data_IF_874721821177
#
_entry.id   IF_874721821177
#
_cell.length_a   1.000
_cell.length_b   1.000
_cell.length_c   1.000
_cell.angle_alpha   90.00
_cell.angle_beta   90.00
_cell.angle_gamma   90.00
#
_symmetry.space_group_name_H-M   'P 1'
#
loop_
_entity.id
_entity.type
_entity.pdbx_description
1 polymer ?
#
# COMPACT_ATOMS: atom_id res chain seq x y z
N UNK A 1 -3.00 3.39 28.67
CA UNK A 1 -2.00 3.49 27.34
C UNK A 1 -2.85 2.18 26.34
N UNK A 2 -3.81 2.48 24.92
CA UNK A 2 -3.84 1.71 24.04
C UNK A 2 -3.00 1.33 23.42
N UNK A 3 -3.04 0.05 22.68
CA UNK A 3 -1.88 -0.18 21.95
C UNK A 3 -1.99 0.55 20.59
N UNK A 4 -0.37 0.74 20.64
CA UNK A 4 0.13 1.58 19.27
C UNK A 4 -1.08 1.62 17.62
N UNK A 5 -1.86 2.20 17.27
CA UNK A 5 -2.24 2.15 16.45
C UNK A 5 -1.31 2.16 14.89
N UNK A 6 -1.14 0.74 14.32
CA UNK A 6 -0.11 0.69 13.27
C UNK A 6 -0.69 1.33 11.92
N UNK A 7 -0.30 2.03 11.24
CA UNK A 7 -0.13 2.20 9.67
C UNK A 7 0.06 0.84 8.99
N UNK A 8 -0.59 0.62 8.20
CA UNK A 8 -0.19 -0.31 6.83
C UNK A 8 -0.24 0.56 5.45
N UNK A 9 1.14 0.54 4.78
CA UNK A 9 1.26 1.35 3.76
C UNK A 9 1.54 0.52 2.52
N UNK A 10 0.90 0.32 1.36
CA UNK A 10 1.14 0.03 0.18
C UNK A 10 1.44 0.60 -1.05
N UNK A 11 1.27 1.83 -1.20
CA UNK A 11 1.69 3.11 -2.01
C UNK A 11 2.89 3.50 -2.21
N UNK A 12 3.11 4.90 -2.09
CA UNK A 12 4.33 5.53 -2.57
C UNK A 12 4.31 5.71 -0.97
N UNK A 13 4.33 5.60 -0.23
CA UNK A 13 4.20 5.66 1.22
C UNK A 13 5.72 4.56 1.29
N UNK A 14 5.31 3.41 0.84
CA UNK A 14 6.88 2.74 0.89
C UNK A 14 8.24 3.71 0.51
N UNK A 15 8.05 4.47 -0.32
CA UNK A 15 8.95 5.37 -0.50
C UNK A 15 9.23 6.39 0.69
N UNK A 16 10.49 6.23 1.77
CA UNK A 16 10.84 7.27 2.45
C UNK A 16 11.39 8.51 2.20
N UNK A 17 11.68 8.66 0.57
CA UNK A 17 12.21 10.14 0.32
C UNK A 17 10.87 10.84 -0.13
N UNK A 18 10.03 9.99 -0.49
CA UNK A 18 8.52 10.83 -1.34
C UNK A 18 8.10 11.61 -0.09
N UNK A 19 7.98 10.71 1.17
CA UNK A 19 7.63 11.35 2.25
C UNK A 19 7.84 12.66 3.00
N UNK A 20 9.53 12.38 3.09
CA UNK A 20 10.00 13.06 3.29
C UNK A 20 10.16 14.89 2.47
N UNK A 21 9.80 14.33 1.50
CA UNK A 21 9.91 15.78 0.46
C UNK A 21 8.53 16.41 0.47
N UNK A 22 7.60 15.34 0.60
CA UNK A 22 6.03 16.06 0.78
C UNK A 22 5.83 16.41 2.38
N UNK A 23 6.83 16.14 3.60
CA UNK A 23 6.44 16.53 4.47
C UNK A 23 7.32 18.21 4.66
N UNK A 24 8.52 18.03 4.32
CA UNK A 24 9.52 19.52 4.15
C UNK A 24 8.72 19.86 3.45
N UNK A 25 8.34 20.15 2.02
CA UNK A 25 7.12 21.02 1.46
C UNK A 25 6.02 21.57 2.47
N UNK A 26 5.74 21.13 3.48
CA UNK A 26 5.15 22.12 4.64
C UNK A 26 5.55 22.01 5.46
N UNK A 27 6.76 22.05 5.71
CA UNK A 27 7.38 22.51 7.35
C UNK A 27 7.14 21.80 8.30
N UNK A 28 6.85 20.28 7.50
CA UNK A 28 6.29 18.97 8.56
C UNK A 28 7.55 18.23 9.07
N UNK A 29 7.53 17.48 10.21
CA UNK A 29 8.78 16.57 10.36
C UNK A 29 8.40 15.51 9.90
N UNK A 30 9.43 14.84 8.78
CA UNK A 30 9.41 13.44 8.10
C UNK A 30 9.62 11.82 9.55
N UNK A 31 9.69 12.30 10.60
CA UNK A 31 10.07 11.41 11.97
C UNK A 31 8.90 11.36 12.16
N UNK A 32 7.29 12.16 12.08
CA UNK A 32 6.32 11.67 12.46
C UNK A 32 6.08 10.15 11.97
N UNK A 33 6.37 9.38 10.84
CA UNK A 33 6.63 8.44 10.64
C UNK A 33 7.76 7.61 10.71
N UNK A 34 7.63 6.34 11.50
CA UNK A 34 8.40 5.38 11.32
C UNK A 34 8.64 3.99 11.19
N UNK A 35 8.93 3.56 10.05
CA UNK A 35 8.50 2.04 9.88
C UNK A 35 9.10 1.31 11.15
N UNK A 36 8.25 -0.43 10.67
CA UNK A 36 8.73 -0.99 11.73
C UNK A 36 8.97 -2.83 11.18
N UNK A 37 8.00 -3.09 10.28
CA UNK A 37 8.75 -4.04 9.22
C UNK A 37 7.90 -4.54 8.26
N UNK A 38 8.15 -5.09 7.12
CA UNK A 38 7.40 -5.19 6.42
C UNK A 38 6.05 -6.39 6.30
N UNK A 39 5.32 -6.52 5.59
CA UNK A 39 3.57 -6.88 6.49
C UNK A 39 2.99 -6.96 4.85
N UNK A 40 1.86 -8.58 4.85
CA UNK A 40 1.33 -8.42 3.81
C UNK A 40 -0.65 -8.25 4.54
N UNK A 41 -0.99 -7.45 3.06
CA UNK A 41 -2.64 -7.41 3.52
C UNK A 41 -2.77 -8.48 2.58
N UNK A 42 -3.76 -9.60 3.32
CA UNK A 42 -4.18 -11.27 2.93
C UNK A 42 -5.32 -10.56 2.45
N UNK A 43 -5.96 -11.69 0.85
CA UNK A 43 -7.34 -11.59 0.52
C UNK A 43 -7.59 -10.53 -0.04
N UNK A 44 -6.83 -9.13 -0.73
CA UNK A 44 -6.51 -8.04 -1.00
C UNK A 44 -5.89 -8.19 -2.79
N UNK A 45 -6.46 -7.10 -3.52
CA UNK A 45 -5.11 -7.31 -4.62
C UNK A 45 -5.24 -5.46 -4.75
N UNK A 46 -4.34 -5.17 -5.10
CA UNK A 46 -3.93 -3.78 -5.82
C UNK A 46 -4.80 -3.33 -7.13
N UNK A 47 -4.95 -2.36 -7.02
CA UNK A 47 -5.90 -1.35 -7.96
C UNK A 47 -5.91 0.33 -8.60
N UNK A 48 -5.49 0.32 -9.60
CA UNK A 48 -5.51 2.00 -10.25
C UNK A 48 -6.92 1.91 -10.67
N UNK A 49 -8.03 2.25 -9.78
CA UNK A 49 -8.95 3.25 -10.44
C UNK A 49 -9.03 4.26 -9.97
N UNK A 50 -8.54 4.98 -9.65
CA UNK A 50 -8.43 6.55 -8.79
C UNK A 50 -7.61 7.80 -9.61
N UNK A 51 -7.93 8.42 -10.14
CA UNK A 51 -7.00 9.00 -10.76
C UNK A 51 -6.56 10.49 -9.84
N UNK A 52 -5.31 10.62 -9.38
CA UNK A 52 -4.78 11.78 -8.65
C UNK A 52 -3.88 12.55 -9.62
N UNK A 53 -4.79 13.94 -9.05
CA UNK A 53 -4.30 14.84 -9.84
C UNK A 53 -3.03 15.39 -9.29
N UNK A 54 -2.29 15.10 -7.84
CA UNK A 54 -1.17 15.35 -7.48
C UNK A 54 -0.07 14.53 -8.02
N UNK A 55 -0.50 13.02 -8.63
CA UNK A 55 0.62 12.16 -9.19
C UNK A 55 0.24 12.38 -10.61
N UNK A 56 -0.93 13.28 -11.49
CA UNK A 56 -0.82 13.27 -12.41
C UNK A 56 -1.14 11.85 -13.21
N UNK A 57 -1.70 11.13 -12.75
CA UNK A 57 -2.11 9.75 -12.97
C UNK A 57 -3.31 8.74 -11.97
N UNK A 58 -3.25 7.49 -12.09
CA UNK A 58 -3.52 6.69 -11.06
C UNK A 58 -3.02 6.58 -9.92
N UNK A 59 -3.50 6.44 -8.74
CA UNK A 59 -2.98 6.02 -7.66
C UNK A 59 -3.43 5.15 -7.22
N UNK A 60 -2.47 3.77 -6.04
CA UNK A 60 -2.82 3.04 -5.80
C UNK A 60 -3.97 2.84 -4.81
N UNK A 61 -4.54 1.73 -4.87
CA UNK A 61 -5.71 1.29 -4.09
C UNK A 61 -5.82 -0.16 -3.98
N UNK A 62 -5.96 -0.41 -2.96
CA UNK A 62 -6.27 -2.04 -2.19
C UNK A 62 -7.70 -2.14 -2.25
N UNK A 63 -8.32 -3.38 -2.68
CA UNK A 63 -9.77 -3.96 -2.91
C UNK A 63 -9.77 -5.47 -2.18
N UNK A 64 -10.76 -5.64 -1.27
CA UNK A 64 -10.78 -7.02 -1.24
C UNK A 64 -11.19 -7.73 -2.72
N UNK A 65 -10.53 -9.35 -2.61
CA UNK A 65 -10.00 -9.89 -3.52
C UNK A 65 -10.54 -11.41 -3.09
N UNK A 66 -10.18 -12.35 -4.32
CA UNK A 66 -10.34 -13.83 -3.37
C UNK A 66 -9.29 -14.47 -2.87
N UNK A 67 -9.88 -15.03 -1.71
CA UNK A 67 -8.78 -16.03 -0.92
C UNK A 67 -7.40 -16.33 -1.59
N UNK A 68 -6.38 -15.63 -1.24
CA UNK A 68 -4.92 -16.26 -1.58
C UNK A 68 -4.41 -15.39 -2.34
N UNK A 69 -5.30 -14.15 -2.54
CA UNK A 69 -4.05 -12.79 -2.92
C UNK A 69 -3.93 -12.18 -2.03
N UNK A 70 -2.72 -11.49 -2.22
CA UNK A 70 -1.89 -11.09 -1.20
C UNK A 70 -1.44 -9.27 -1.80
N UNK A 71 -1.03 -8.23 -0.94
CA UNK A 71 -1.09 -6.94 -1.20
C UNK A 71 0.38 -7.03 -0.02
N UNK A 72 1.83 -7.04 -0.25
CA UNK A 72 3.10 -6.71 0.31
C UNK A 72 3.17 -5.29 0.54
N UNK A 73 3.53 -4.65 1.81
CA UNK A 73 3.82 -3.19 2.70
C UNK A 73 4.37 -3.58 3.99
N UNK A 74 4.52 -2.17 4.17
CA UNK A 74 4.99 -2.46 5.33
C UNK A 74 3.90 -1.52 6.01
N UNK A 75 4.74 -2.11 7.85
CA UNK A 75 3.80 -1.23 8.72
C UNK A 75 4.46 -0.62 9.69
N UNK A 76 3.98 0.45 9.77
CA UNK A 76 4.54 1.98 10.41
C UNK A 76 3.81 2.03 11.91
N UNK A 77 4.71 3.16 12.64
CA UNK A 77 4.30 3.59 13.41
C UNK A 77 4.17 5.41 13.42
N UNK A 78 2.86 5.88 13.55
CA UNK A 78 2.88 7.09 13.28
C UNK A 78 2.82 7.80 14.73
N UNK A 79 2.79 9.13 14.69
CA UNK A 79 2.65 10.15 16.19
C UNK A 79 1.37 10.86 16.03
N UNK A 80 0.99 11.25 17.03
CA UNK A 80 -0.29 11.85 16.52
C UNK A 80 -0.22 12.81 15.54
N UNK A 81 0.80 13.86 15.21
CA UNK A 81 1.16 14.52 14.16
C UNK A 81 1.20 14.24 12.53
N UNK A 82 1.62 12.83 12.77
CA UNK A 82 2.02 11.91 11.79
C UNK A 82 0.36 11.35 10.89
N UNK A 83 -0.14 11.26 11.89
CA UNK A 83 -1.61 10.94 11.53
C UNK A 83 -2.47 12.02 10.73
N UNK A 84 -2.42 13.21 11.29
CA UNK A 84 -2.76 14.22 10.86
C UNK A 84 -2.02 14.72 9.42
N UNK A 85 -1.15 14.42 9.61
CA UNK A 85 -0.16 14.43 8.31
C UNK A 85 -0.21 13.80 7.68
N UNK A 86 -0.41 12.39 7.68
CA UNK A 86 -1.35 11.17 6.59
C UNK A 86 -2.63 11.35 6.67
N UNK A 87 -3.19 11.78 7.21
CA UNK A 87 -4.95 11.91 6.50
C UNK A 87 -4.85 13.38 5.77
N UNK A 88 -3.72 14.43 6.14
CA UNK A 88 -3.86 15.58 4.88
C UNK A 88 -3.49 15.11 3.31
N UNK A 89 -2.06 13.90 3.74
CA UNK A 89 -1.69 13.53 2.46
C UNK A 89 -2.48 12.88 1.91
N UNK A 90 -3.43 11.77 1.74
CA UNK A 90 -4.06 10.75 1.40
C UNK A 90 -5.64 11.35 1.16
N UNK A 91 -6.04 13.13 1.86
CA UNK A 91 -7.25 13.69 1.32
C UNK A 91 -8.08 13.46 2.10
N UNK A 92 -8.16 12.29 3.40
CA UNK A 92 -8.79 11.51 4.22
C UNK A 92 -10.20 12.45 4.66
N UNK A 93 -11.21 12.36 5.03
CA UNK A 93 -12.36 11.64 4.58
C UNK A 93 -12.66 10.90 2.97
N UNK A 94 -12.22 12.29 2.19
CA UNK A 94 -12.73 13.02 0.80
C UNK A 94 -12.28 11.99 -0.46
N UNK A 95 -10.96 11.85 -0.40
CA UNK A 95 -10.39 10.85 -1.51
C UNK A 95 -10.17 9.21 -1.01
N UNK A 96 -9.42 9.75 0.04
CA UNK A 96 -9.29 7.99 0.54
C UNK A 96 -9.90 8.17 2.25
N UNK A 97 -10.44 6.94 2.80
CA UNK A 97 -10.69 6.66 4.25
C UNK A 97 -10.05 5.78 4.67
N UNK A 98 -9.82 5.46 5.90
CA UNK A 98 -8.87 4.85 7.25
C UNK A 98 -9.99 3.20 7.59
N UNK A 99 -9.50 2.32 6.98
CA UNK A 99 -9.79 1.09 6.81
C UNK A 99 -9.19 -0.08 8.07
N UNK A 100 -9.86 -0.51 9.20
CA UNK A 100 -9.47 -1.02 9.88
C UNK A 100 -8.96 -2.16 9.16
N UNK A 101 -7.32 -2.96 9.20
CA UNK A 101 -7.14 -3.85 8.70
C UNK A 101 -5.93 -5.05 9.45
N UNK A 102 -6.47 -6.60 8.98
CA UNK A 102 -5.37 -7.24 9.38
C UNK A 102 -4.84 -7.47 8.27
N UNK A 103 -3.03 -7.30 9.33
CA UNK A 103 -1.84 -7.48 8.22
C UNK A 103 -1.02 -8.93 8.98
N UNK A 104 -0.33 -9.68 8.22
CA UNK A 104 0.20 -10.66 8.47
C UNK A 104 2.08 -10.18 8.05
N UNK A 105 2.93 -9.86 9.38
CA UNK A 105 4.19 -9.81 9.50
C UNK A 105 5.09 -11.01 8.50
N UNK A 106 6.16 -10.19 8.40
CA UNK A 106 7.04 -11.13 7.62
C UNK A 106 7.40 -12.30 8.90
N UNK A 107 7.62 -12.59 10.19
CA UNK A 107 7.57 -13.15 11.05
C UNK A 107 6.13 -14.59 11.34
N UNK A 108 5.31 -14.32 10.85
CA UNK A 108 3.61 -14.75 10.42
C UNK A 108 2.66 -14.04 11.89
N UNK A 109 3.18 -13.14 12.53
CA UNK A 109 2.24 -12.47 13.32
C UNK A 109 0.90 -11.88 12.57
N UNK A 110 -0.09 -11.97 13.54
CA UNK A 110 -1.52 -10.79 12.73
C UNK A 110 -1.31 -9.84 13.90
N UNK A 111 -1.08 -8.72 13.15
CA UNK A 111 -1.32 -7.26 13.45
C UNK A 111 -2.22 -6.25 12.80
N UNK A 112 -3.35 -6.04 13.55
CA UNK A 112 -4.22 -4.85 13.43
C UNK A 112 -4.00 -3.68 13.39
N UNK A 113 -4.24 -3.46 12.15
CA UNK A 113 -3.59 -1.59 11.56
C UNK A 113 -4.47 -0.99 10.68
N UNK A 114 -4.31 0.20 10.55
CA UNK A 114 -5.06 0.73 9.78
C UNK A 114 -4.64 1.15 8.39
N UNK A 115 -4.91 1.37 7.06
CA UNK A 115 -4.34 1.75 5.53
C UNK A 115 -5.81 2.36 5.50
N UNK A 116 -5.00 2.79 3.84
CA UNK A 116 -6.44 4.07 3.73
C UNK A 116 -6.53 3.37 2.22
N UNK A 117 -8.04 3.42 1.69
CA UNK A 117 -8.64 3.19 0.99
C UNK A 117 -9.78 4.05 0.25
N UNK A 118 -9.60 4.32 -0.91
CA UNK A 118 -10.35 5.30 -2.07
C UNK A 118 -11.60 4.77 -1.78
N UNK A 119 -12.47 6.32 -1.60
CA UNK A 119 -13.70 6.36 -1.48
C UNK A 119 -14.44 6.06 -2.81
N UNK A 120 -15.61 5.01 -2.30
CA UNK A 120 -16.62 4.98 -3.52
C UNK A 120 -16.60 5.70 -4.75
N UNK A 121 -16.75 6.52 -3.94
CA UNK A 121 -17.19 7.69 -5.21
C UNK A 121 -16.19 8.09 -5.86
N UNK A 122 -15.09 8.24 -5.56
CA UNK A 122 -13.49 8.31 -6.72
C UNK A 122 -12.79 7.69 -7.50
N UNK A 123 -13.74 6.25 -7.13
CA UNK A 123 -13.23 4.81 -8.13
C UNK A 123 -14.12 5.02 -9.82
N UNK A 124 -13.40 4.81 -10.33
CA UNK A 124 -13.61 4.59 -11.73
C UNK A 124 -13.60 3.23 -12.14
N UNK A 125 -14.58 2.83 -12.79
CA UNK A 125 -14.69 1.48 -13.72
C UNK A 125 -13.64 1.05 -14.76
N UNK A 126 -13.05 1.97 -15.04
CA UNK A 126 -11.31 1.60 -16.08
C UNK A 126 -10.29 1.88 -15.06
N UNK A 127 -9.35 0.95 -15.64
CA UNK A 127 -7.99 1.43 -15.37
C UNK A 127 -7.80 3.03 -15.35
N UNK A 128 -6.83 3.38 -14.75
CA UNK A 128 -6.45 4.70 -14.60
C UNK A 128 -4.82 4.41 -14.25
N UNK A 129 -4.10 4.27 -15.48
CA UNK A 129 -2.68 3.95 -15.66
C UNK A 129 -2.24 5.09 -14.95
N UNK A 130 -1.29 4.65 -13.83
CA UNK A 130 -0.42 5.23 -13.09
C UNK A 130 0.74 5.52 -14.01
N UNK A 131 1.81 6.93 -13.08
CA UNK A 131 2.98 7.55 -13.84
C UNK A 131 3.98 6.84 -13.83
N UNK A 132 5.10 6.63 -14.88
CA UNK A 132 6.29 5.69 -14.49
C UNK A 132 7.15 6.36 -12.86
N UNK A 133 6.92 7.68 -12.87
CA UNK A 133 7.44 8.22 -11.68
C UNK A 133 6.96 7.77 -10.49
N UNK A 134 5.48 7.54 -10.77
CA UNK A 134 4.60 7.29 -9.14
C UNK A 134 4.82 5.75 -9.10
N UNK A 135 4.27 4.27 -10.26
CA UNK A 135 5.22 3.55 -10.16
C UNK A 135 6.33 3.52 -9.74
N UNK A 136 7.34 3.68 -9.80
CA UNK A 136 8.54 3.54 -9.23
C UNK A 136 8.91 3.72 -8.10
N UNK A 137 8.12 4.52 -7.48
CA UNK A 137 8.00 4.83 -6.11
C UNK A 137 7.83 3.83 -5.01
N UNK A 138 6.66 3.23 -5.62
CA UNK A 138 6.10 1.37 -4.91
C UNK A 138 6.76 0.32 -5.44
N UNK A 139 7.71 0.39 -6.52
CA UNK A 139 8.51 -0.46 -6.94
C UNK A 139 9.52 -0.50 -6.11
N UNK A 140 10.27 0.48 -6.18
CA UNK A 140 11.65 0.96 -5.50
C UNK A 140 11.56 0.72 -4.16
N UNK A 141 10.00 1.23 -3.06
CA UNK A 141 10.29 1.09 -2.00
C UNK A 141 10.00 -0.58 -1.62
N UNK A 142 9.29 -1.39 -2.75
CA UNK A 142 9.24 -2.70 -2.21
C UNK A 142 10.59 -3.50 -2.73
N UNK A 143 10.96 -3.05 -3.84
CA UNK A 143 12.41 -3.64 -3.44
C UNK A 143 13.47 -3.88 -2.88
N UNK A 144 13.91 -2.68 -2.28
CA UNK A 144 14.16 -1.89 -0.92
C UNK A 144 14.07 -2.76 0.83
N UNK A 145 12.90 -3.51 0.62
CA UNK A 145 12.80 -4.20 1.07
C UNK A 145 12.33 -6.00 1.02
N UNK A 146 13.13 -5.99 -0.49
CA UNK A 146 12.87 -7.39 -0.66
C UNK A 146 11.68 -8.11 -0.85
N UNK A 147 10.53 -7.40 -1.24
CA UNK A 147 9.21 -7.54 -1.37
C UNK A 147 9.00 -7.78 -2.94
N UNK A 148 7.62 -9.03 -3.53
CA UNK A 148 7.33 -9.39 -4.57
C UNK A 148 6.96 -7.95 -5.14
N UNK A 149 7.10 -7.97 -7.07
CA UNK A 149 6.81 -6.92 -7.32
C UNK A 149 4.99 -6.90 -8.18
N UNK A 150 5.23 -8.65 -8.09
CA UNK A 150 4.10 -9.23 -9.21
C UNK A 150 3.26 -8.79 -9.20
N UNK A 151 2.17 -8.65 -7.72
CA UNK A 151 1.34 -7.55 -7.58
C UNK A 151 1.39 -6.35 -8.62
N UNK A 152 2.06 -5.28 -7.97
CA UNK A 152 2.01 -3.94 -8.99
C UNK A 152 1.81 -4.33 -10.55
N UNK A 153 3.13 -5.43 -10.96
CA UNK A 153 2.78 -5.56 -12.65
C UNK A 153 1.99 -5.53 -12.73
N UNK A 154 0.89 -6.80 -12.09
CA UNK A 154 -0.44 -7.38 -12.65
C UNK A 154 -1.51 -6.12 -12.60
N UNK A 155 -0.99 -5.20 -11.38
CA UNK A 155 -2.59 -3.91 -11.17
C UNK A 155 -2.06 -2.91 -12.42
N UNK A 156 -1.21 -2.76 -13.35
CA UNK A 156 -0.41 -2.03 -13.79
C UNK A 156 -0.96 -2.62 -15.75
N UNK A 157 -0.60 -3.48 -15.94
CA UNK A 157 -1.29 -4.34 -17.09
C UNK A 157 -3.11 -4.75 -17.27
N UNK A 158 -3.00 -4.13 -18.42
CA UNK A 158 -4.60 -4.51 -18.71
C UNK A 158 -5.47 -5.74 -18.43
N UNK A 159 -6.76 -5.68 -17.69
CA UNK A 159 -7.48 -6.65 -16.82
C UNK A 159 -7.80 -7.73 -17.62
N UNK A 160 -7.66 -7.81 -19.31
CA UNK A 160 -7.27 -9.20 -20.49
C UNK A 160 -6.72 -10.43 -19.69
N UNK A 161 -5.59 -10.05 -19.04
CA UNK A 161 -4.89 -10.87 -18.78
C UNK A 161 -5.72 -11.67 -17.52
N UNK A 162 -6.52 -12.86 -17.37
CA UNK A 162 -6.68 -13.79 -16.28
C UNK A 162 -5.66 -13.88 -15.63
N UNK A 163 -5.82 -13.40 -13.82
CA UNK A 163 -4.41 -13.84 -13.28
C UNK A 163 -4.07 -14.95 -13.47
N UNK A 164 -3.02 -15.20 -14.52
CA UNK A 164 -1.93 -16.24 -13.79
C UNK A 164 -0.97 -16.32 -12.43
N UNK A 165 -1.31 -17.19 -12.10
CA UNK A 165 -0.75 -17.48 -10.77
C UNK A 165 0.82 -17.59 -11.07
N UNK A 166 1.39 -16.52 -11.01
CA UNK A 166 2.96 -16.43 -11.22
C UNK A 166 3.99 -17.24 -9.68
N UNK A 167 3.53 -17.32 -9.24
CA UNK A 167 3.77 -17.55 -7.23
C UNK A 167 3.08 -19.07 -7.09
N UNK A 168 3.98 -19.90 -6.83
CA UNK A 168 3.27 -21.27 -5.78
C UNK A 168 3.72 -21.19 -4.63
N UNK A 169 3.03 -20.96 -3.80
CA UNK A 169 3.90 -20.70 -2.17
C UNK A 169 3.94 -23.15 -1.81
N UNK A 170 4.82 -23.11 -1.69
CA UNK A 170 5.47 -24.61 -1.36
C UNK A 170 5.42 -24.58 0.25
N UNK A 171 4.83 -25.18 1.04
CA UNK A 171 4.78 -25.79 2.50
C UNK A 171 4.98 -27.20 2.52
N UNK A 172 5.93 -27.19 3.27
CA UNK A 172 6.75 -29.02 3.79
C UNK A 172 7.81 -29.42 2.78
N UNK A 173 8.41 -30.35 3.33
CA UNK A 173 9.58 -31.01 2.68
C UNK A 173 8.83 -31.73 1.51
N UNK A 174 9.46 -30.90 0.09
CA UNK A 174 9.20 -31.74 -1.31
C UNK A 174 10.36 -33.55 -0.95
N UNK A 175 9.74 -34.93 -0.43
CA UNK A 175 10.53 -35.32 -0.88
C UNK A 175 11.14 -36.01 -2.31
N UNK A 176 11.61 -36.17 -2.66
CA UNK A 176 11.95 -36.29 -3.88
C UNK A 176 12.14 -38.20 -4.09
#
# INVERSE_FOLDING_TARGET
MGEPTFYFGYGSNLDAEDWAAWCRARGADPTAMVEVCSAWLLDHSMRFHYRSKGRGGGAADVVQDARGTAVPGALFTLSEEGWNLMNRKEGHPNVYHQTPVQVITAQGEAVEAVTYVVQPAQQRSELVAPTQAYAALIRDGLVKRQLPIGHLNSSIKHLDAKSTIDHVFVYGTLTV
#
